data_IF_971890016416
#
_entry.id   IF_971890016416
#
_cell.length_a   1.000
_cell.length_b   1.000
_cell.length_c   1.000
_cell.angle_alpha   90.00
_cell.angle_beta   90.00
_cell.angle_gamma   90.00
#
_symmetry.space_group_name_H-M   'P 1'
#
loop_
_entity.id
_entity.type
_entity.pdbx_description
1 polymer ?
#
# COMPACT_ATOMS: atom_id res chain seq x y z
N UNK A 1 -31.84 -42.74 -37.41
CA UNK A 1 -31.34 -42.60 -36.37
C UNK A 1 -31.25 -41.22 -36.48
N UNK A 2 -31.85 -40.04 -35.36
CA UNK A 2 -32.09 -39.42 -35.67
C UNK A 2 -30.60 -38.35 -34.89
N UNK A 3 -30.35 -37.15 -35.54
CA UNK A 3 -29.26 -36.42 -34.83
C UNK A 3 -29.16 -35.05 -34.03
N UNK A 4 -30.00 -35.36 -32.98
CA UNK A 4 -30.92 -34.29 -32.23
C UNK A 4 -29.76 -33.73 -30.91
N UNK A 5 -28.29 -33.92 -31.27
CA UNK A 5 -27.33 -33.32 -30.25
C UNK A 5 -26.52 -32.11 -30.59
N UNK A 6 -26.82 -31.02 -31.84
CA UNK A 6 -26.63 -30.55 -32.36
C UNK A 6 -27.05 -28.92 -31.90
N UNK A 7 -27.44 -29.32 -31.38
CA UNK A 7 -28.68 -27.43 -31.06
C UNK A 7 -28.20 -26.81 -29.31
N UNK A 8 -27.64 -27.19 -28.61
CA UNK A 8 -27.52 -27.04 -27.56
C UNK A 8 -26.22 -26.28 -26.83
N UNK A 9 -25.37 -25.44 -28.03
CA UNK A 9 -24.15 -25.33 -28.00
C UNK A 9 -23.97 -23.86 -28.28
N UNK A 10 -24.73 -23.58 -28.19
CA UNK A 10 -25.31 -21.43 -28.02
C UNK A 10 -26.28 -21.07 -27.46
N UNK A 11 -25.37 -20.22 -26.61
CA UNK A 11 -26.32 -19.26 -25.26
C UNK A 11 -25.67 -19.35 -24.29
N UNK A 12 -24.28 -19.01 -23.88
CA UNK A 12 -23.31 -18.95 -22.88
C UNK A 12 -22.41 -17.79 -23.14
N UNK A 13 -23.29 -16.86 -23.90
CA UNK A 13 -22.46 -15.46 -23.60
C UNK A 13 -22.77 -15.16 -22.44
N UNK A 14 -21.60 -14.99 -21.38
CA UNK A 14 -21.46 -14.28 -19.95
C UNK A 14 -21.44 -12.82 -20.56
N UNK A 15 -22.37 -12.26 -20.41
CA UNK A 15 -21.84 -10.69 -20.23
C UNK A 15 -21.09 -10.81 -19.55
N UNK A 16 -20.04 -10.53 -19.58
CA UNK A 16 -19.00 -10.22 -18.71
C UNK A 16 -19.39 -8.62 -18.68
N UNK A 17 -19.94 -8.39 -17.94
CA UNK A 17 -20.03 -6.62 -17.66
C UNK A 17 -19.14 -5.85 -17.09
N UNK A 18 -18.18 -6.07 -17.89
CA UNK A 18 -16.95 -5.33 -17.65
C UNK A 18 -16.90 -3.70 -17.70
N UNK A 19 -16.74 -3.41 -16.21
CA UNK A 19 -16.55 -2.28 -15.66
C UNK A 19 -15.69 -1.15 -16.83
N UNK A 20 -16.55 -0.23 -17.22
CA UNK A 20 -15.63 0.48 -18.33
C UNK A 20 -13.80 0.65 -17.38
N UNK A 21 -12.78 0.91 -18.38
CA UNK A 21 -11.87 0.95 -17.87
C UNK A 21 -11.98 2.70 -17.08
N UNK A 22 -10.87 2.41 -16.05
CA UNK A 22 -11.17 4.30 -15.32
C UNK A 22 -10.23 4.48 -16.04
N UNK A 23 -10.22 5.85 -16.63
CA UNK A 23 -9.39 6.56 -17.54
C UNK A 23 -8.69 7.75 -16.23
N UNK A 24 -6.81 8.01 -17.06
CA UNK A 24 -6.43 8.75 -16.07
C UNK A 24 -6.99 10.23 -16.03
N UNK A 25 -7.62 10.74 -16.86
CA UNK A 25 -8.42 11.88 -17.21
C UNK A 25 -9.45 11.92 -16.17
N UNK A 26 -10.18 10.76 -15.88
CA UNK A 26 -11.46 10.78 -14.78
C UNK A 26 -11.35 11.04 -13.18
N UNK A 27 -9.63 11.05 -13.20
CA UNK A 27 -8.98 10.93 -11.63
C UNK A 27 -8.58 12.58 -11.69
N UNK A 28 -8.99 12.47 -10.20
CA UNK A 28 -8.72 13.91 -9.55
C UNK A 28 -6.99 14.08 -9.32
N UNK A 29 -6.27 14.95 -9.36
CA UNK A 29 -4.76 15.28 -9.26
C UNK A 29 -4.35 14.29 -7.63
N UNK A 30 -5.31 14.42 -6.66
CA UNK A 30 -5.08 13.69 -5.44
C UNK A 30 -5.66 12.33 -5.62
N UNK A 31 -6.55 11.90 -6.29
CA UNK A 31 -6.54 10.68 -6.52
C UNK A 31 -5.54 9.81 -7.19
N UNK A 32 -5.11 10.74 -8.65
CA UNK A 32 -3.88 10.01 -9.32
C UNK A 32 -2.53 10.23 -8.43
N UNK A 33 -2.38 10.76 -7.75
CA UNK A 33 -1.21 11.20 -6.18
C UNK A 33 -1.63 9.99 -5.18
N UNK A 34 -2.14 9.50 -4.88
CA UNK A 34 -2.72 8.05 -3.57
C UNK A 34 -2.30 6.97 -4.92
N UNK A 35 -3.30 6.73 -6.40
CA UNK A 35 -2.48 5.82 -6.56
C UNK A 35 -1.29 5.74 -7.45
N UNK A 36 -0.86 6.56 -7.65
CA UNK A 36 0.77 6.51 -8.21
C UNK A 36 1.52 6.31 -6.58
N UNK A 37 1.09 7.16 -5.44
CA UNK A 37 2.28 6.70 -4.44
C UNK A 37 2.37 5.39 -4.01
N UNK A 38 0.92 4.76 -4.33
CA UNK A 38 0.78 3.42 -3.34
C UNK A 38 1.20 2.44 -4.99
N UNK A 39 1.12 2.60 -5.79
CA UNK A 39 1.54 1.76 -7.23
C UNK A 39 3.19 1.55 -7.07
N UNK A 40 4.09 3.02 -6.94
CA UNK A 40 5.83 3.20 -6.70
C UNK A 40 6.08 2.52 -4.80
N UNK A 41 5.07 2.60 -4.28
CA UNK A 41 5.19 2.06 -2.63
C UNK A 41 5.45 0.43 -2.90
N UNK A 42 4.29 -0.19 -3.49
CA UNK A 42 4.17 -1.40 -4.12
C UNK A 42 5.56 -2.31 -4.87
N UNK A 43 6.03 -1.63 -5.55
CA UNK A 43 6.88 -1.87 -6.56
C UNK A 43 8.12 -1.88 -5.65
N UNK A 44 8.33 -0.45 -5.05
CA UNK A 44 9.87 -0.90 -4.24
C UNK A 44 9.39 -1.65 -2.99
N UNK A 45 8.60 -1.95 -2.02
CA UNK A 45 8.26 -3.63 -0.70
C UNK A 45 8.79 -4.57 -2.00
N UNK A 46 8.20 -4.83 -2.94
CA UNK A 46 8.73 -6.49 -3.67
C UNK A 46 10.29 -6.34 -4.60
N UNK A 47 10.62 -4.99 -4.86
CA UNK A 47 11.67 -4.97 -4.70
C UNK A 47 13.05 -5.67 -3.37
N UNK A 48 12.48 -4.55 -2.03
CA UNK A 48 12.35 -4.93 -0.68
C UNK A 48 13.00 -6.29 -0.98
N UNK A 49 12.15 -7.50 -1.20
CA UNK A 49 11.95 -8.31 -1.20
C UNK A 49 13.24 -9.32 -1.84
N UNK A 50 12.90 -8.27 -3.26
CA UNK A 50 13.83 -9.05 -4.26
C UNK A 50 16.22 -8.78 -3.43
N UNK A 51 15.96 -7.81 -3.25
CA UNK A 51 16.99 -7.34 -2.69
C UNK A 51 17.62 -8.37 -1.22
N UNK A 52 16.74 -8.52 0.06
CA UNK A 52 16.77 -9.33 0.56
C UNK A 52 17.31 -10.75 0.30
N UNK A 53 16.51 -11.31 -0.93
CA UNK A 53 16.80 -12.85 -1.17
C UNK A 53 18.21 -12.55 -2.44
N UNK A 54 18.45 -12.04 -3.24
CA UNK A 54 19.32 -11.48 -3.80
C UNK A 54 20.73 -11.48 -3.39
N UNK A 55 20.88 -10.68 -1.79
CA UNK A 55 22.14 -10.10 -1.60
C UNK A 55 22.38 -10.87 -0.25
N UNK A 56 21.36 -12.01 0.23
CA UNK A 56 21.24 -12.66 1.69
C UNK A 56 21.55 -11.59 2.57
N UNK A 57 20.55 -10.73 2.80
CA UNK A 57 20.34 -9.87 3.83
C UNK A 57 20.21 -10.60 5.02
N UNK A 58 20.29 -9.76 6.15
CA UNK A 58 19.88 -10.64 7.86
C UNK A 58 18.53 -9.74 7.78
N UNK A 59 17.96 -10.76 7.75
CA UNK A 59 16.21 -9.94 8.22
C UNK A 59 16.54 -10.04 9.85
N UNK A 60 16.04 -9.36 11.12
CA UNK A 60 16.07 -9.47 12.59
C UNK A 60 14.05 -9.35 12.64
N UNK A 61 13.34 -9.71 12.18
CA UNK A 61 12.28 -10.08 12.33
C UNK A 61 11.17 -10.27 10.85
N UNK A 62 10.13 -10.01 10.82
CA UNK A 62 9.49 -10.18 9.91
C UNK A 62 9.86 -9.72 8.38
N UNK A 63 9.71 -10.36 7.19
CA UNK A 63 10.34 -9.68 5.79
C UNK A 63 9.61 -9.05 5.33
N UNK A 64 8.40 -8.89 5.55
CA UNK A 64 7.45 -8.21 4.95
C UNK A 64 7.81 -6.34 5.70
N UNK A 65 8.06 -6.48 7.48
CA UNK A 65 8.34 -5.07 7.41
C UNK A 65 9.37 -4.86 6.99
N UNK A 66 10.56 -5.19 6.80
CA UNK A 66 11.64 -4.80 6.33
C UNK A 66 11.62 -4.29 4.52
N UNK A 67 10.59 -5.43 4.09
CA UNK A 67 9.95 -5.18 2.69
C UNK A 67 9.31 -3.44 2.65
N UNK A 68 9.04 -3.10 3.94
CA UNK A 68 8.04 -2.17 4.02
C UNK A 68 8.82 -0.98 4.39
N UNK A 69 9.67 -1.22 4.94
CA UNK A 69 10.99 -0.09 5.39
C UNK A 69 12.18 0.09 3.90
N UNK A 70 12.33 -0.65 3.37
CA UNK A 70 12.75 -0.55 2.11
C UNK A 70 11.83 0.29 1.18
N UNK A 71 11.11 -0.23 0.58
CA UNK A 71 9.80 0.72 -0.40
C UNK A 71 9.83 1.81 0.67
N UNK A 72 9.59 2.17 1.85
CA UNK A 72 9.26 3.44 2.13
C UNK A 72 11.06 4.00 2.12
N UNK A 73 11.74 4.03 2.48
CA UNK A 73 13.57 4.47 2.16
C UNK A 73 13.40 4.26 0.50
N UNK A 74 12.83 3.68 -0.10
CA UNK A 74 13.34 4.30 -1.73
C UNK A 74 12.34 4.89 -2.01
N UNK A 75 11.58 5.70 -1.71
CA UNK A 75 10.73 6.40 -1.86
C UNK A 75 11.10 8.05 -1.67
N UNK A 76 12.11 8.00 -0.49
CA UNK A 76 12.97 9.22 -0.36
C UNK A 76 14.21 9.13 -1.85
N UNK A 77 14.94 7.91 -1.85
CA UNK A 77 16.07 7.35 -2.98
C UNK A 77 15.52 8.26 -4.40
N UNK A 78 14.40 8.02 -4.90
CA UNK A 78 13.49 7.98 -5.67
C UNK A 78 13.21 9.83 -5.83
N UNK A 79 13.15 10.39 -5.09
CA UNK A 79 12.90 11.78 -4.37
C UNK A 79 13.83 12.41 -4.35
N UNK A 80 15.19 12.06 -4.47
CA UNK A 80 16.24 12.81 -3.92
C UNK A 80 16.31 13.91 -2.76
N UNK A 81 16.72 14.99 -3.22
CA UNK A 81 17.08 15.89 -2.02
C UNK A 81 15.70 17.26 -2.09
N UNK A 82 14.71 17.39 -2.72
CA UNK A 82 14.05 18.08 -3.49
C UNK A 82 12.54 17.36 -2.52
N UNK A 83 12.28 17.64 -0.80
CA UNK A 83 11.65 17.28 -0.41
C UNK A 83 10.34 18.47 0.42
N UNK A 84 9.55 18.53 -0.98
CA UNK A 84 8.03 19.78 -0.73
C UNK A 84 6.99 19.29 -0.14
N UNK A 85 5.91 19.53 -0.01
CA UNK A 85 4.56 19.46 1.03
C UNK A 85 4.26 17.94 -0.22
N UNK A 86 4.53 18.35 -1.51
CA UNK A 86 3.64 17.23 -2.39
C UNK A 86 4.37 15.81 -1.72
N UNK A 87 5.61 15.58 -1.84
CA UNK A 87 6.18 14.35 -1.61
C UNK A 87 5.72 13.99 -0.07
N UNK A 88 5.75 14.84 0.48
CA UNK A 88 5.22 14.68 2.42
C UNK A 88 3.55 14.10 2.35
N UNK A 89 2.48 14.61 1.40
CA UNK A 89 1.73 13.98 1.14
C UNK A 89 1.29 12.85 0.01
N UNK A 90 2.63 12.44 -0.58
CA UNK A 90 2.58 10.93 -1.08
C UNK A 90 2.98 10.26 -0.09
N UNK A 91 3.91 10.55 0.77
CA UNK A 91 3.73 9.53 1.77
C UNK A 91 2.99 9.47 2.56
N UNK A 92 2.17 10.32 3.13
CA UNK A 92 1.13 10.11 4.01
C UNK A 92 -0.03 9.29 3.04
N UNK A 93 -0.35 9.00 1.68
CA UNK A 93 -0.84 8.65 0.73
C UNK A 93 -0.85 6.82 0.85
N UNK A 94 0.36 7.09 1.03
CA UNK A 94 0.91 5.22 1.89
C UNK A 94 0.23 4.71 3.04
N UNK A 95 0.67 5.69 4.04
CA UNK A 95 0.06 5.19 5.05
C UNK A 95 -1.54 5.50 5.30
N UNK A 96 -2.52 5.95 4.46
CA UNK A 96 -3.09 6.28 4.08
C UNK A 96 -4.07 5.08 3.82
N UNK A 97 -3.47 4.39 2.58
CA UNK A 97 -3.98 2.99 1.85
C UNK A 97 -4.23 2.14 3.25
N UNK A 98 -3.14 1.69 4.24
CA UNK A 98 -3.26 0.67 5.01
C UNK A 98 -4.68 1.17 6.17
N UNK A 99 -4.43 2.90 6.50
CA UNK A 99 -5.57 3.00 7.17
C UNK A 99 -7.13 2.71 6.94
N UNK A 100 -7.48 3.05 5.40
CA UNK A 100 -8.26 2.32 4.58
C UNK A 100 -8.66 1.15 4.73
N UNK A 101 -7.84 0.21 4.44
CA UNK A 101 -7.70 -0.87 4.34
C UNK A 101 -8.45 -1.43 6.28
N UNK A 102 -7.65 -0.68 6.70
CA UNK A 102 -7.70 -1.01 8.53
C UNK A 102 -9.28 -1.27 8.81
N UNK A 103 -10.16 0.39 8.52
CA UNK A 103 -11.18 0.70 8.55
C UNK A 103 -12.11 0.01 7.58
N UNK A 104 -11.84 -0.34 7.07
CA UNK A 104 -12.96 -1.06 5.52
C UNK A 104 -13.64 -2.54 6.54
N UNK A 105 -15.04 -2.46 6.52
CA UNK A 105 -15.64 -3.57 7.08
C UNK A 105 -15.13 -4.67 6.40
N UNK A 106 -14.97 -6.00 7.13
CA UNK A 106 -14.10 -7.21 6.48
C UNK A 106 -15.22 -7.86 6.72
N UNK A 107 -15.37 -9.10 5.36
CA UNK A 107 -16.02 -10.04 5.30
C UNK A 107 -16.13 -11.22 6.31
N UNK A 108 -16.99 -11.77 6.93
CA UNK A 108 -17.10 -12.87 8.37
C UNK A 108 -15.96 -13.45 8.09
N UNK A 109 -15.78 -14.21 6.80
CA UNK A 109 -15.16 -14.92 6.10
C UNK A 109 -13.76 -14.51 6.24
N UNK A 110 -13.07 -13.29 5.64
CA UNK A 110 -11.67 -12.61 6.17
C UNK A 110 -11.28 -12.33 7.83
N UNK A 111 -10.30 -13.44 7.97
CA UNK A 111 -9.25 -13.63 9.33
C UNK A 111 -8.26 -13.02 9.42
N UNK A 112 -8.41 -12.23 10.62
CA UNK A 112 -7.01 -12.00 10.27
C UNK A 112 -6.16 -13.11 11.16
N UNK A 113 -5.52 -13.55 10.69
CA UNK A 113 -4.70 -15.01 11.01
C UNK A 113 -3.28 -14.26 11.97
N UNK A 114 -3.26 -15.38 12.32
CA UNK A 114 -1.94 -15.12 14.00
C UNK A 114 -0.13 -15.28 13.43
N UNK A 115 -0.77 -16.10 12.17
CA UNK A 115 0.23 -16.52 11.70
C UNK A 115 0.80 -15.82 10.08
N UNK A 116 -0.21 -15.08 9.70
CA UNK A 116 -0.14 -14.02 8.50
C UNK A 116 1.36 -13.86 8.84
N UNK A 117 2.28 -13.46 7.68
CA UNK A 117 3.48 -12.82 7.31
C UNK A 117 3.28 -11.36 7.60
N UNK A 118 2.50 -10.85 7.34
CA UNK A 118 1.78 -9.40 7.59
C UNK A 118 1.86 -8.63 8.21
N UNK A 119 2.32 -7.97 8.78
CA UNK A 119 1.63 -6.67 9.79
C UNK A 119 -0.06 -6.20 9.77
N UNK A 120 -0.30 -6.29 10.89
CA UNK A 120 -1.88 -5.54 10.70
C UNK A 120 -2.02 -4.53 9.86
N UNK A 121 -2.55 -4.11 9.01
CA UNK A 121 -3.03 -2.92 8.20
C UNK A 121 -2.87 -1.45 9.46
N UNK A 122 -3.55 -1.19 10.53
CA UNK A 122 -3.41 -0.65 11.40
C UNK A 122 -1.86 -0.81 12.07
N UNK A 123 -1.22 -1.69 12.23
CA UNK A 123 0.24 -1.18 12.37
C UNK A 123 1.51 -0.89 11.27
N UNK A 124 0.71 -1.17 9.73
CA UNK A 124 1.77 -0.99 8.87
C UNK A 124 0.99 0.12 8.46
N UNK A 125 -0.24 1.03 8.96
CA UNK A 125 -0.65 2.40 8.90
C UNK A 125 0.78 3.02 9.75
N UNK A 126 0.80 3.18 11.25
CA UNK A 126 1.19 3.49 12.06
C UNK A 126 2.84 3.41 12.36
N UNK A 127 3.34 2.52 11.30
CA UNK A 127 4.77 2.47 11.38
C UNK A 127 4.99 3.42 9.93
N UNK A 128 4.68 3.25 9.06
CA UNK A 128 5.21 4.63 7.70
C UNK A 128 5.04 5.96 7.66
N UNK A 129 3.36 6.26 8.95
CA UNK A 129 3.23 7.28 9.85
C UNK A 129 4.47 7.58 10.81
N UNK A 130 5.09 7.07 11.21
CA UNK A 130 5.97 6.93 12.22
C UNK A 130 7.34 7.11 11.23
N UNK A 131 7.68 6.41 9.99
CA UNK A 131 9.03 7.05 9.29
C UNK A 131 8.88 7.79 8.72
N UNK A 132 7.96 8.16 8.07
CA UNK A 132 7.34 9.73 7.50
C UNK A 132 7.45 10.74 8.63
N UNK A 133 7.16 10.50 9.64
CA UNK A 133 7.00 11.42 10.96
C UNK A 133 8.87 11.73 11.42
N UNK A 134 9.45 10.63 11.63
CA UNK A 134 10.77 10.36 11.93
C UNK A 134 12.10 11.02 10.84
N UNK A 135 11.52 10.67 9.83
CA UNK A 135 12.56 11.65 8.19
C UNK A 135 12.69 12.95 8.78
N UNK A 136 11.84 13.45 9.51
CA UNK A 136 12.42 15.46 9.86
C UNK A 136 11.04 15.47 10.88
N UNK A 137 11.59 15.31 12.23
CA UNK A 137 11.13 15.46 13.40
C UNK A 137 10.22 17.53 13.42
N UNK A 138 11.27 17.97 13.57
CA UNK A 138 10.90 19.67 13.72
C UNK A 138 10.15 20.18 12.71
N UNK A 139 10.07 19.50 11.19
CA UNK A 139 9.40 20.51 10.15
C UNK A 139 8.19 19.33 10.09
N UNK A 140 8.22 18.41 10.42
CA UNK A 140 6.83 17.33 10.39
C UNK A 140 5.97 17.01 11.41
N UNK A 141 5.73 18.17 12.70
CA UNK A 141 5.37 17.76 13.48
C UNK A 141 3.63 17.63 13.12
N UNK A 142 3.60 18.23 12.31
CA UNK A 142 2.10 18.21 11.77
C UNK A 142 1.68 16.76 11.56
N UNK A 143 2.46 15.88 11.14
CA UNK A 143 2.37 14.80 10.61
C UNK A 143 1.55 13.74 11.75
N UNK A 144 2.14 14.21 13.52
CA UNK A 144 1.66 13.30 14.30
C UNK A 144 -0.31 13.91 14.42
N UNK A 145 -0.74 15.26 13.89
CA UNK A 145 -1.79 15.47 14.11
C UNK A 145 -2.69 15.06 12.78
N UNK A 146 -1.96 15.13 11.69
CA UNK A 146 -3.21 14.19 10.58
C UNK A 146 -2.94 13.11 10.06
N UNK A 147 -1.83 12.17 11.32
CA UNK A 147 -2.28 11.04 11.27
C UNK A 147 -3.09 10.69 12.42
N UNK A 148 -2.90 11.11 13.63
CA UNK A 148 -3.36 10.76 15.16
C UNK A 148 -2.07 9.58 15.78
N UNK A 149 -1.15 10.11 15.24
CA UNK A 149 -0.14 8.93 15.50
C UNK A 149 -0.03 9.39 16.93
N UNK A 150 -0.34 8.27 18.16
CA UNK A 150 0.02 8.62 19.44
C UNK A 150 1.30 9.45 19.96
N UNK A 151 1.66 10.12 21.09
CA UNK A 151 3.01 10.96 21.17
C UNK A 151 3.80 9.65 21.70
N UNK A 152 3.13 8.60 22.74
CA UNK A 152 4.40 7.97 23.05
C UNK A 152 4.89 6.74 21.64
N UNK A 153 3.82 6.42 20.92
CA UNK A 153 5.08 5.84 19.49
C UNK A 153 5.68 7.04 18.65
N UNK A 154 5.27 8.57 18.76
CA UNK A 154 6.02 9.52 17.91
C UNK A 154 7.49 9.72 18.85
N UNK A 155 7.87 9.30 19.88
CA UNK A 155 8.99 9.63 20.55
C UNK A 155 9.33 8.24 19.89
N UNK A 156 9.51 7.00 19.18
CA UNK A 156 10.24 6.14 18.83
C UNK A 156 10.78 6.14 17.33
N UNK A 157 10.06 7.05 16.93
CA UNK A 157 9.71 7.74 15.61
C UNK A 157 11.00 8.52 15.39
#
# INVERSE_FOLDING_TARGET
MRPWYLALLLLLTSACLAAAPVQQSDLTATELRFVTANAEFTLLHEMGHLLINELQLPVLGREEDAADQLGFVGLFLLQGKQRDANFYAKLLDVADYWRLEWRLPKAPEEKVYSWDSHGLDAQRFYNIACLAYGSDPQNLEWIITATGLPDERAFYC
#
